data_IF_371830894966
#
_entry.id   IF_371830894966
#
_cell.length_a   1.000
_cell.length_b   1.000
_cell.length_c   1.000
_cell.angle_alpha   90.00
_cell.angle_beta   90.00
_cell.angle_gamma   90.00
#
_symmetry.space_group_name_H-M   'P 1'
#
loop_
_entity.id
_entity.type
_entity.pdbx_description
1 polymer ?
#
# COMPACT_ATOMS: atom_id res chain seq x y z
N UNK A 1 -11.03 -1.30 -13.44
CA UNK A 1 -10.62 -1.28 -12.02
C UNK A 1 -9.92 -0.58 -11.17
N UNK A 2 -10.60 0.15 -10.09
CA UNK A 2 -9.71 0.89 -9.07
C UNK A 2 -8.43 0.30 -8.26
N UNK A 3 -7.65 0.69 -8.44
CA UNK A 3 -7.08 0.53 -6.77
C UNK A 3 -7.19 0.88 -5.75
N UNK A 4 -7.46 0.14 -4.38
CA UNK A 4 -7.86 0.22 -3.26
C UNK A 4 -6.90 1.23 -2.90
N UNK A 5 -7.57 1.90 -2.10
CA UNK A 5 -7.41 3.51 -1.33
C UNK A 5 -8.08 2.91 -0.01
N UNK A 6 -7.29 3.57 1.52
CA UNK A 6 -7.92 3.47 2.85
C UNK A 6 -6.33 2.60 3.52
N UNK A 7 -6.96 2.39 4.45
CA UNK A 7 -5.58 1.68 5.55
C UNK A 7 -5.32 0.14 5.04
N UNK A 8 -4.81 -0.33 5.50
CA UNK A 8 -4.05 -1.59 4.98
C UNK A 8 -3.13 -1.66 6.15
N UNK A 9 -3.20 -3.39 6.25
CA UNK A 9 -2.38 -3.68 7.33
C UNK A 9 -1.18 -5.03 7.03
N UNK A 10 -0.45 -4.53 6.81
CA UNK A 10 0.81 -5.85 6.21
C UNK A 10 0.63 -6.66 6.95
N UNK A 11 0.75 -8.29 6.18
CA UNK A 11 1.01 -9.69 6.57
C UNK A 11 2.30 -10.69 6.28
N UNK A 12 2.20 -12.39 6.16
CA UNK A 12 3.14 -12.53 6.45
C UNK A 12 3.95 -12.50 4.54
N UNK A 13 4.97 -11.73 3.91
CA UNK A 13 5.72 -11.99 3.01
C UNK A 13 5.53 -13.54 2.48
N UNK A 14 5.25 -13.44 0.67
CA UNK A 14 5.62 -15.10 0.00
C UNK A 14 6.42 -14.84 -0.97
N UNK A 15 6.30 -16.17 -1.52
CA UNK A 15 6.84 -15.79 -3.27
C UNK A 15 6.00 -15.90 -4.09
N UNK A 16 5.50 -15.42 -5.00
CA UNK A 16 4.81 -15.62 -5.96
C UNK A 16 5.17 -15.18 -7.34
N UNK A 17 4.22 -14.92 -8.30
CA UNK A 17 4.87 -15.19 -9.50
C UNK A 17 5.91 -13.77 -9.72
N UNK A 18 5.69 -12.96 -9.41
CA UNK A 18 6.66 -11.94 -9.29
C UNK A 18 7.93 -11.84 -8.22
N UNK A 19 8.19 -13.04 -7.78
CA UNK A 19 9.12 -13.22 -6.84
C UNK A 19 8.29 -12.65 -5.32
N UNK A 20 9.41 -12.54 -4.17
CA UNK A 20 9.38 -12.20 -3.14
C UNK A 20 8.26 -10.77 -3.19
N UNK A 21 7.31 -10.77 -2.17
CA UNK A 21 6.20 -10.34 -2.18
C UNK A 21 5.39 -10.30 -0.72
N UNK A 22 4.90 -9.39 -0.43
CA UNK A 22 3.91 -8.62 0.32
C UNK A 22 2.24 -8.84 0.73
N UNK A 23 1.83 -9.75 1.42
CA UNK A 23 0.64 -9.16 1.41
C UNK A 23 -0.10 -8.16 2.17
N UNK A 24 -1.23 -7.33 1.55
CA UNK A 24 -1.92 -6.84 2.68
C UNK A 24 -3.82 -7.29 2.81
N UNK A 25 -4.04 -6.97 4.03
CA UNK A 25 -5.29 -6.82 4.29
C UNK A 25 -5.62 -5.26 4.48
N UNK A 26 -6.93 -4.93 3.69
CA UNK A 26 -7.78 -3.97 3.73
C UNK A 26 -8.82 -3.91 4.56
N UNK A 27 -8.16 -2.87 5.73
CA UNK A 27 -9.62 -2.90 6.94
C UNK A 27 -10.27 -1.63 7.21
N UNK A 28 -10.23 -0.90 5.75
CA UNK A 28 -11.17 0.20 5.74
C UNK A 28 -12.79 0.00 4.66
N UNK A 29 -13.89 -0.77 5.67
CA UNK A 29 -15.00 -1.18 4.60
C UNK A 29 -15.61 -0.30 3.79
N UNK A 30 -16.02 -1.01 2.68
CA UNK A 30 -16.26 0.19 1.44
C UNK A 30 -14.91 0.97 0.38
N UNK A 31 -13.67 0.50 0.63
CA UNK A 31 -12.65 1.56 0.20
C UNK A 31 -11.73 0.22 -0.28
N UNK A 32 -11.13 -0.88 0.48
CA UNK A 32 -10.23 -1.64 0.35
C UNK A 32 -10.53 -3.15 0.94
N UNK A 33 -11.43 -3.07 1.88
CA UNK A 33 -12.25 -4.44 2.42
C UNK A 33 -12.51 -5.83 1.10
N UNK A 34 -11.88 -5.63 -0.07
CA UNK A 34 -11.67 -6.99 -0.91
C UNK A 34 -10.29 -6.87 -1.33
N UNK A 35 -9.41 -6.36 -0.66
CA UNK A 35 -8.14 -6.00 -1.26
C UNK A 35 -7.76 -7.28 -1.21
N UNK A 36 -7.63 -8.25 0.16
CA UNK A 36 -7.04 -9.35 0.02
C UNK A 36 -7.82 -10.68 -1.23
N UNK A 37 -8.94 -10.93 -0.81
CA UNK A 37 -10.14 -11.75 -2.08
C UNK A 37 -9.34 -10.99 -3.41
N UNK A 38 -9.02 -10.14 -3.86
CA UNK A 38 -8.13 -9.36 -5.16
C UNK A 38 -6.63 -9.79 -5.47
N UNK A 39 -6.25 -10.41 -3.84
CA UNK A 39 -4.60 -10.56 -4.09
C UNK A 39 -4.11 -9.45 -4.28
N UNK A 40 -4.15 -8.46 -3.78
CA UNK A 40 -3.69 -7.06 -3.63
C UNK A 40 -2.39 -7.12 -2.60
N UNK A 41 -1.27 -7.17 -3.23
CA UNK A 41 0.43 -7.53 -2.13
C UNK A 41 0.84 -6.16 -2.85
N UNK A 42 1.95 -6.20 -1.97
CA UNK A 42 3.62 -4.93 -2.47
C UNK A 42 4.30 -6.33 -3.14
N UNK A 43 4.81 -5.88 -5.00
CA UNK A 43 5.81 -6.75 -5.26
C UNK A 43 7.09 -5.89 -5.78
N UNK A 44 8.12 -6.83 -6.44
CA UNK A 44 8.69 -6.08 -7.28
C UNK A 44 8.56 -5.45 -8.64
N UNK A 45 8.86 -4.44 -9.42
CA UNK A 45 8.77 -4.86 -10.83
C UNK A 45 10.04 -3.94 -11.32
N UNK A 46 10.46 -4.73 -12.56
CA UNK A 46 11.85 -4.33 -13.20
C UNK A 46 12.01 -2.54 -13.63
N UNK A 47 10.69 -2.61 -14.27
CA UNK A 47 10.56 -0.92 -14.80
C UNK A 47 10.46 0.25 -13.94
N UNK A 48 10.51 -0.03 -12.52
CA UNK A 48 10.18 0.84 -11.07
C UNK A 48 11.92 1.27 -10.67
N UNK A 49 12.06 2.03 -11.57
CA UNK A 49 13.41 2.53 -11.21
C UNK A 49 13.45 3.61 -9.95
N UNK A 50 14.99 4.20 -9.32
CA UNK A 50 15.59 4.85 -8.17
C UNK A 50 14.32 5.98 -8.66
N UNK A 51 14.08 7.08 -9.74
CA UNK A 51 13.66 8.18 -9.52
C UNK A 51 12.40 7.68 -9.50
N UNK A 52 11.63 7.04 -9.52
CA UNK A 52 9.77 6.74 -9.05
C UNK A 52 10.20 6.18 -7.84
N UNK A 53 10.95 5.36 -6.89
CA UNK A 53 11.29 5.42 -5.93
C UNK A 53 11.28 5.92 -5.00
N UNK A 54 12.22 6.91 -4.78
CA UNK A 54 12.67 8.33 -4.28
C UNK A 54 10.88 8.92 -3.69
N UNK A 55 10.21 8.66 -4.39
CA UNK A 55 8.50 8.72 -3.75
C UNK A 55 7.76 7.61 -3.47
N UNK A 56 7.65 7.38 -2.42
CA UNK A 56 6.82 6.57 -1.77
C UNK A 56 5.14 7.07 -2.61
N UNK A 57 5.31 8.34 -3.04
CA UNK A 57 4.08 9.03 -3.94
C UNK A 57 4.05 8.60 -4.87
N UNK A 58 4.58 7.42 -5.67
CA UNK A 58 4.22 6.94 -6.96
C UNK A 58 4.65 5.54 -7.36
N UNK A 59 3.54 5.04 -6.89
CA UNK A 59 3.46 3.25 -7.38
C UNK A 59 2.94 2.49 -8.47
N UNK A 60 3.57 2.02 -9.40
CA UNK A 60 3.46 1.44 -10.69
C UNK A 60 1.88 1.32 -10.60
N UNK A 61 1.29 0.87 -11.51
CA UNK A 61 -0.12 0.23 -11.74
C UNK A 61 0.09 -1.31 -12.49
N UNK A 62 0.01 -2.26 -11.66
CA UNK A 62 0.03 -3.50 -12.14
C UNK A 62 -1.84 -4.20 -11.40
N UNK A 63 -2.79 -3.79 -11.85
CA UNK A 63 -4.59 -4.25 -11.66
C UNK A 63 -4.42 -4.11 -10.13
N UNK A 64 -4.28 -2.89 -9.56
CA UNK A 64 -3.79 -2.48 -8.01
C UNK A 64 -3.08 -3.15 -7.13
N UNK A 65 -2.24 -3.54 -7.25
CA UNK A 65 -0.78 -4.38 -6.82
C UNK A 65 -0.16 -2.71 -6.22
N UNK A 66 0.29 -2.90 -5.25
CA UNK A 66 1.63 -2.13 -5.35
C UNK A 66 3.42 -2.63 -5.45
N UNK A 67 3.81 -1.71 -6.06
CA UNK A 67 5.12 -2.00 -7.08
C UNK A 67 6.54 -1.14 -6.28
N UNK A 68 7.34 -1.54 -6.48
CA UNK A 68 8.85 -1.24 -5.64
C UNK A 68 9.93 -1.65 -6.36
N UNK A 69 10.88 -1.12 -6.52
CA UNK A 69 11.73 -1.05 -6.88
C UNK A 69 12.45 -2.65 -6.75
N UNK A 70 13.25 -3.39 -7.84
CA UNK A 70 13.62 -4.60 -7.78
C UNK A 70 14.71 -5.12 -6.58
N UNK A 71 15.55 -3.62 -6.56
CA UNK A 71 16.56 -3.83 -5.88
C UNK A 71 16.20 -3.13 -4.53
N UNK A 72 15.27 -2.86 -4.63
CA UNK A 72 15.02 -2.51 -3.12
C UNK A 72 13.90 -3.30 -2.41
N UNK A 73 13.21 -4.02 -3.10
CA UNK A 73 12.12 -4.73 -2.53
C UNK A 73 12.18 -5.91 -1.36
N UNK A 74 13.19 -6.35 -1.11
CA UNK A 74 13.70 -6.99 0.02
C UNK A 74 13.29 -6.53 1.12
N UNK A 75 14.52 -5.36 1.38
CA UNK A 75 14.60 -4.39 1.92
C UNK A 75 13.30 -3.78 3.01
N UNK A 76 12.56 -3.00 1.34
CA UNK A 76 11.38 -2.44 2.25
C UNK A 76 10.74 -3.63 2.46
N UNK A 77 10.04 -4.57 2.27
CA UNK A 77 9.53 -5.89 2.49
C UNK A 77 9.99 -6.19 4.07
N UNK A 78 10.96 -6.59 3.95
CA UNK A 78 11.34 -6.72 5.20
C UNK A 78 11.21 -5.56 6.65
N UNK A 79 11.04 -4.60 6.13
CA UNK A 79 10.88 -3.24 6.99
C UNK A 79 9.76 -3.21 7.42
N UNK A 80 8.88 -3.83 6.49
CA UNK A 80 7.10 -3.47 6.58
C UNK A 80 6.38 -4.58 6.90
N UNK A 81 6.91 -5.69 6.90
CA UNK A 81 6.00 -7.38 7.05
C UNK A 81 5.66 -7.30 8.31
N UNK A 82 4.57 -7.70 8.97
CA UNK A 82 4.20 -8.31 10.03
C UNK A 82 3.16 -7.63 11.20
N UNK A 83 2.47 -6.66 10.51
CA UNK A 83 1.40 -6.03 10.76
C UNK A 83 1.38 -4.47 10.75
N UNK A 84 2.47 -3.60 10.03
CA UNK A 84 2.68 -2.31 9.85
C UNK A 84 1.58 -1.65 9.17
N UNK A 85 1.17 -0.29 9.54
CA UNK A 85 -0.14 -0.19 8.66
C UNK A 85 0.78 0.87 7.21
N UNK A 86 -0.13 0.56 6.62
CA UNK A 86 -0.14 1.28 5.27
C UNK A 86 -1.24 2.29 5.27
N UNK A 87 -0.88 3.16 4.71
CA UNK A 87 -1.83 4.09 4.38
C UNK A 87 -1.72 4.57 2.89
N UNK A 88 -2.65 4.30 2.19
CA UNK A 88 -2.58 4.83 0.28
C UNK A 88 -3.80 5.39 0.22
N UNK A 89 -3.54 6.80 -0.58
CA UNK A 89 -4.45 7.58 -0.48
C UNK A 89 -4.39 8.05 -1.96
N UNK A 90 -5.10 8.35 -2.70
CA UNK A 90 -5.24 9.58 -3.97
C UNK A 90 -6.60 10.81 -3.06
N UNK A 91 -6.21 11.82 -3.48
CA UNK A 91 -7.25 13.15 -3.43
C UNK A 91 -8.48 12.80 -4.14
N UNK A 92 -9.74 11.58 -4.16
CA UNK A 92 -10.90 11.51 -4.45
C UNK A 92 -11.51 12.14 -3.55
N UNK A 93 -12.64 13.11 -3.98
CA UNK A 93 -13.11 14.01 -2.96
C UNK A 93 -14.07 13.02 -2.07
N UNK A 94 -15.08 12.10 -2.54
CA UNK A 94 -15.67 10.95 -1.63
C UNK A 94 -14.86 10.51 -0.48
N UNK A 95 -13.27 9.96 -0.66
CA UNK A 95 -12.56 9.34 0.14
C UNK A 95 -12.22 10.63 1.43
N UNK A 96 -11.54 11.75 0.71
CA UNK A 96 -11.28 13.13 1.58
C UNK A 96 -12.82 13.28 2.82
N UNK A 97 -13.53 13.38 2.04
CA UNK A 97 -15.18 13.76 2.79
C UNK A 97 -15.60 12.39 3.92
N UNK A 98 -15.30 11.16 3.56
CA UNK A 98 -16.00 9.94 4.31
C UNK A 98 -14.88 9.39 5.08
N UNK A 99 -13.53 9.10 4.77
CA UNK A 99 -12.60 8.36 5.37
C UNK A 99 -12.58 8.92 6.50
N UNK A 100 -12.62 7.73 7.74
CA UNK A 100 -12.72 7.64 9.30
C UNK A 100 -11.18 7.68 9.60
N UNK A 101 -10.22 7.39 8.74
CA UNK A 101 -8.89 7.50 8.70
C UNK A 101 -7.84 8.75 8.51
N UNK A 102 -8.30 9.07 7.95
CA UNK A 102 -7.60 10.21 7.10
C UNK A 102 -7.05 11.58 8.13
N UNK A 103 -7.58 11.66 9.12
CA UNK A 103 -6.68 12.58 10.21
C UNK A 103 -5.85 11.92 10.52
N UNK A 104 -4.97 12.18 10.03
CA UNK A 104 -3.31 11.90 9.95
C UNK A 104 -2.88 11.44 11.75
N UNK A 105 -3.51 13.09 12.68
CA UNK A 105 -3.00 12.60 14.29
C UNK A 105 -3.74 11.71 14.91
N UNK A 106 -5.27 11.59 14.53
CA UNK A 106 -6.05 10.93 15.00
C UNK A 106 -5.61 9.23 14.74
N UNK A 107 -4.85 9.05 13.73
CA UNK A 107 -4.53 7.67 12.75
C UNK A 107 -3.32 7.44 13.76
N UNK A 108 -2.64 8.29 13.84
CA UNK A 108 -1.08 7.73 14.82
C UNK A 108 -1.25 7.62 16.27
N UNK A 109 -1.91 8.16 16.46
CA UNK A 109 -2.74 7.99 18.28
C UNK A 109 -3.55 6.40 18.14
N UNK A 110 -4.15 5.51 17.05
CA UNK A 110 -4.82 4.60 17.11
C UNK A 110 -3.69 3.35 16.52
N UNK A 111 -2.52 3.42 16.04
CA UNK A 111 -1.89 2.31 15.81
C UNK A 111 -0.57 2.36 16.54
N UNK A 112 0.12 2.92 16.83
CA UNK A 112 1.24 3.30 17.55
C UNK A 112 2.70 2.66 17.03
N UNK A 113 2.37 2.16 15.67
CA UNK A 113 3.34 1.63 15.06
C UNK A 113 3.59 2.63 14.05
N UNK A 114 5.48 2.03 13.24
CA UNK A 114 5.63 3.05 11.90
C UNK A 114 4.21 3.01 11.03
N UNK A 115 3.88 4.36 10.52
CA UNK A 115 3.19 4.96 9.53
C UNK A 115 4.00 4.65 8.31
N UNK A 116 3.45 4.58 7.19
CA UNK A 116 4.06 4.25 5.66
C UNK A 116 2.52 5.46 5.09
N UNK A 117 2.83 6.41 4.73
CA UNK A 117 1.97 7.35 2.92
C UNK A 117 2.02 6.42 2.08
N UNK A 118 1.36 6.11 1.41
CA UNK A 118 1.64 5.96 -0.13
C UNK A 118 0.67 6.87 -1.10
N UNK A 119 1.13 7.94 -1.28
CA UNK A 119 -0.08 8.51 -2.25
C UNK A 119 0.22 7.66 -4.07
N UNK A 120 -0.66 7.47 -4.24
CA UNK A 120 -1.27 7.06 -5.53
C UNK A 120 -1.22 8.02 -6.60
N UNK A 121 -1.31 7.57 -7.90
CA UNK A 121 -1.66 8.73 -9.05
C UNK A 121 -3.03 8.38 -9.62
N UNK A 122 -3.60 9.53 -10.15
CA UNK A 122 -4.97 9.59 -10.59
C UNK A 122 -4.78 8.95 -12.23
N UNK A 123 -5.66 8.98 -13.03
CA UNK A 123 -5.97 9.02 -14.13
C UNK A 123 -6.86 10.20 -14.08
#
# INVERSE_FOLDING_TARGET
MKSPIGLFITLNPYIGKHGYALRLKGVERGFNDTAQKRNIVIHKAWYVNKKMAKYLNWVGRSLGCFVVPSKDAKRIIDTIKGGTALYAYYPLKKYLQTSHFLDFKKADLFYKKMFISVKIASH
#
